data_IF_881727592149
#
_entry.id   IF_881727592149
#
_cell.length_a   1.000
_cell.length_b   1.000
_cell.length_c   1.000
_cell.angle_alpha   90.00
_cell.angle_beta   90.00
_cell.angle_gamma   90.00
#
_symmetry.space_group_name_H-M   'P 1'
#
loop_
_entity.id
_entity.type
_entity.pdbx_description
1 polymer ?
#
# COMPACT_ATOMS: atom_id res chain seq x y z
N UNK A 1 -2.45 -8.57 -8.20
CA UNK A 1 -1.82 -7.66 -7.74
C UNK A 1 -1.28 -7.33 -6.66
N UNK A 2 -0.31 -5.84 -6.45
CA UNK A 2 0.25 -6.06 -4.92
C UNK A 2 -0.53 -4.19 -4.58
N UNK A 3 -0.94 -3.85 -3.48
CA UNK A 3 -0.88 -2.66 -3.27
C UNK A 3 -0.41 -2.56 -1.81
N UNK A 4 0.62 -1.53 -2.78
CA UNK A 4 1.76 -1.31 -0.93
C UNK A 4 1.57 0.18 -0.41
N UNK A 5 1.34 0.24 0.94
CA UNK A 5 0.81 1.38 1.66
C UNK A 5 2.22 1.95 2.11
N UNK A 6 2.02 2.92 2.56
CA UNK A 6 3.11 4.39 2.88
C UNK A 6 4.09 3.88 3.55
N UNK A 7 3.69 3.11 4.82
CA UNK A 7 4.92 1.66 5.78
C UNK A 7 5.55 0.92 4.97
N UNK A 8 5.67 0.49 4.10
CA UNK A 8 6.24 -0.45 2.74
C UNK A 8 7.59 0.41 2.25
N UNK A 9 7.05 1.28 1.79
CA UNK A 9 8.00 2.28 0.44
C UNK A 9 9.32 1.85 0.87
N UNK A 10 9.65 1.88 1.97
CA UNK A 10 11.74 1.83 2.08
C UNK A 10 11.95 0.06 1.27
N UNK A 11 10.79 -0.63 1.86
CA UNK A 11 10.53 -2.03 0.53
C UNK A 11 10.50 -2.13 -0.25
N UNK A 12 10.25 -1.39 -1.30
CA UNK A 12 9.93 -1.03 -3.07
C UNK A 12 10.40 -2.19 -3.80
N UNK A 13 11.75 -1.94 -3.54
CA UNK A 13 12.80 -2.00 -4.27
C UNK A 13 12.92 -3.76 -4.26
N UNK A 14 13.12 -4.49 -2.78
CA UNK A 14 12.62 -6.03 -2.25
C UNK A 14 11.13 -6.02 -3.07
N UNK A 15 10.02 -5.93 -3.22
CA UNK A 15 8.61 -6.16 -3.32
C UNK A 15 9.07 -6.45 -4.57
N UNK A 16 9.34 -5.29 -5.55
CA UNK A 16 9.68 -5.42 -7.42
C UNK A 16 10.43 -6.99 -7.38
N UNK A 17 11.70 -6.89 -7.15
CA UNK A 17 12.47 -7.61 -6.97
C UNK A 17 11.62 -9.43 -6.88
N UNK A 18 11.14 -9.40 -5.82
CA UNK A 18 10.68 -10.57 -5.51
C UNK A 18 8.94 -10.83 -5.93
N UNK A 19 8.18 -9.85 -6.76
CA UNK A 19 7.27 -9.94 -7.23
C UNK A 19 7.46 -9.52 -8.53
N UNK A 20 8.50 -9.17 -9.42
CA UNK A 20 8.68 -8.79 -11.01
C UNK A 20 7.70 -9.21 -11.85
N UNK A 21 6.63 -10.02 -11.79
CA UNK A 21 5.53 -9.92 -12.51
C UNK A 21 3.75 -9.48 -12.11
N UNK A 22 4.01 -9.34 -10.87
CA UNK A 22 3.00 -8.86 -10.26
C UNK A 22 2.47 -7.03 -10.23
N UNK A 23 1.38 -7.08 -10.92
CA UNK A 23 1.24 -5.36 -11.00
C UNK A 23 1.27 -4.45 -9.72
N UNK A 24 2.20 -4.27 -9.54
CA UNK A 24 2.10 -2.68 -8.33
C UNK A 24 1.61 -1.39 -8.14
N UNK A 25 0.79 -1.26 -7.19
CA UNK A 25 -0.27 0.04 -6.87
C UNK A 25 0.54 1.03 -5.39
N UNK A 26 0.37 1.90 -5.80
CA UNK A 26 0.57 2.79 -4.18
C UNK A 26 -1.22 3.47 -4.43
N UNK A 27 -1.60 4.00 -3.62
CA UNK A 27 -3.00 4.88 -3.40
C UNK A 27 -2.36 6.63 -3.61
N UNK A 28 -3.73 6.90 -3.98
CA UNK A 28 -2.95 8.40 -4.14
C UNK A 28 -2.84 9.41 -2.68
N UNK A 29 -3.54 8.77 -1.27
CA UNK A 29 -3.07 8.69 -0.11
C UNK A 29 -1.49 8.78 0.27
N UNK A 30 -1.36 7.39 -0.37
CA UNK A 30 -0.18 7.21 0.17
C UNK A 30 1.20 7.44 -0.64
N UNK A 31 0.83 7.98 -1.85
CA UNK A 31 1.81 8.70 -2.93
C UNK A 31 2.07 10.26 -1.88
N UNK A 32 0.91 10.65 -1.70
CA UNK A 32 0.79 12.22 -1.06
C UNK A 32 1.81 11.76 0.41
N UNK A 33 1.63 11.46 0.80
CA UNK A 33 2.14 11.19 2.42
C UNK A 33 3.44 10.33 2.04
N UNK A 34 3.92 9.44 1.06
CA UNK A 34 5.17 9.29 0.96
C UNK A 34 6.27 10.44 0.34
N UNK A 35 5.66 11.17 -0.49
CA UNK A 35 6.01 12.88 -0.49
C UNK A 35 6.43 13.46 0.40
N UNK A 36 5.58 13.59 1.56
CA UNK A 36 5.69 14.60 2.79
C UNK A 36 6.77 13.91 3.37
N UNK A 37 6.96 12.24 3.51
CA UNK A 37 8.14 11.72 4.63
C UNK A 37 9.79 11.57 3.29
N UNK A 38 9.51 12.18 2.28
CA UNK A 38 10.64 12.24 1.39
C UNK A 38 11.02 10.77 1.25
N UNK A 39 9.82 10.26 0.62
CA UNK A 39 10.26 8.89 0.28
C UNK A 39 10.57 8.93 -1.06
N UNK A 40 11.11 8.18 -2.19
CA UNK A 40 11.22 8.26 -2.98
C UNK A 40 10.25 7.41 -4.10
N UNK A 41 9.04 8.28 -3.98
CA UNK A 41 8.07 8.06 -4.88
C UNK A 41 8.09 7.77 -6.52
N UNK A 42 9.08 8.96 -6.85
CA UNK A 42 9.60 9.26 -8.38
C UNK A 42 10.02 7.64 -8.85
N UNK A 43 11.32 6.93 -8.29
CA UNK A 43 11.74 6.23 -8.43
C UNK A 43 10.50 4.94 -8.54
N UNK A 44 9.18 4.85 -7.83
CA UNK A 44 8.33 3.91 -7.58
C UNK A 44 7.76 3.87 -8.89
N UNK A 45 7.29 5.43 -9.82
CA UNK A 45 6.69 5.33 -10.53
C UNK A 45 7.44 5.11 -11.98
N UNK A 46 8.81 5.43 -11.75
CA UNK A 46 10.04 5.53 -13.27
C UNK A 46 10.09 3.51 -12.85
N UNK A 47 9.93 2.82 -12.00
CA UNK A 47 9.82 1.32 -12.24
C UNK A 47 8.22 0.73 -12.79
N UNK A 48 7.66 1.51 -12.62
CA UNK A 48 6.07 0.90 -13.40
C UNK A 48 4.96 1.25 -12.04
N UNK A 49 5.82 1.18 -11.23
CA UNK A 49 4.49 1.31 -10.14
C UNK A 49 3.34 2.21 -10.53
N UNK A 50 1.60 2.09 -10.48
CA UNK A 50 0.64 2.81 -10.77
C UNK A 50 -0.02 3.38 -9.50
N UNK A 51 -0.20 4.51 -9.65
CA UNK A 51 -1.43 5.65 -8.92
C UNK A 51 -2.60 5.12 -8.89
N UNK A 52 -3.32 4.54 -7.63
CA UNK A 52 -5.06 4.28 -7.89
C UNK A 52 -5.41 5.49 -6.74
N UNK A 53 -6.43 5.84 -7.05
CA UNK A 53 -7.79 6.13 -6.39
C UNK A 53 -8.57 5.67 -5.81
N UNK A 54 -9.25 5.90 -4.40
CA UNK A 54 -10.62 5.02 -4.12
C UNK A 54 -11.75 5.77 -4.79
N UNK A 55 -12.33 5.04 -4.83
CA UNK A 55 -13.37 5.97 -6.00
C UNK A 55 -14.34 6.17 -4.85
N UNK A 56 -14.38 5.99 -3.64
CA UNK A 56 -15.65 6.53 -2.65
C UNK A 56 -15.12 7.52 -1.70
N UNK A 57 -16.17 8.38 -0.75
CA UNK A 57 -15.90 9.07 0.16
C UNK A 57 -14.97 8.13 1.35
N UNK A 58 -13.54 8.22 1.17
CA UNK A 58 -12.86 7.64 2.28
C UNK A 58 -13.43 7.99 3.79
N UNK A 59 -13.31 6.86 4.26
CA UNK A 59 -13.71 6.61 5.85
C UNK A 59 -12.53 6.44 6.55
N UNK A 60 -12.17 7.79 7.02
CA UNK A 60 -10.84 7.42 7.68
C UNK A 60 -10.74 6.05 8.67
N UNK A 61 -9.93 5.05 8.99
CA UNK A 61 -9.32 4.17 9.65
C UNK A 61 -9.75 4.65 10.89
N UNK A 62 -10.29 4.54 12.39
CA UNK A 62 -9.66 5.57 13.49
C UNK A 62 -7.81 4.74 13.61
N UNK A 63 -6.98 5.48 14.10
CA UNK A 63 -5.31 5.28 14.44
C UNK A 63 -4.71 4.86 12.90
N UNK A 64 -5.22 5.14 12.46
CA UNK A 64 -4.32 4.56 10.86
C UNK A 64 -4.30 6.25 10.05
N UNK A 65 -3.34 6.26 9.36
CA UNK A 65 -2.92 7.08 8.50
C UNK A 65 -4.15 7.29 7.29
N UNK A 66 -4.09 8.10 6.58
CA UNK A 66 -4.83 8.40 5.42
C UNK A 66 -4.63 7.71 4.09
N UNK A 67 -2.67 7.19 4.26
CA UNK A 67 -2.56 6.23 3.15
C UNK A 67 -2.59 4.88 3.37
N UNK A 68 -2.38 4.99 4.72
CA UNK A 68 -2.87 3.17 5.37
C UNK A 68 -4.46 2.58 5.26
N UNK A 69 -5.47 3.71 5.23
CA UNK A 69 -7.19 3.47 5.04
C UNK A 69 -7.37 3.38 3.83
N UNK A 70 -6.33 4.41 2.89
CA UNK A 70 -6.78 4.13 1.55
C UNK A 70 -6.31 2.78 0.50
N UNK A 71 -5.25 2.62 1.06
CA UNK A 71 -4.30 1.16 0.91
C UNK A 71 -5.32 0.26 1.16
N UNK A 72 -5.82 0.02 2.55
CA UNK A 72 -6.88 -1.08 2.73
C UNK A 72 -7.68 -1.12 1.65
N UNK A 73 -8.57 -0.15 1.84
CA UNK A 73 -9.75 0.34 1.28
C UNK A 73 -9.42 -0.39 -0.43
N UNK A 74 -8.34 0.47 -1.22
CA UNK A 74 -8.26 0.45 -2.61
C UNK A 74 -7.47 -1.98 -2.64
N UNK A 75 -7.09 -2.31 -1.72
CA UNK A 75 -6.79 -3.56 -1.62
C UNK A 75 -8.32 -4.80 -1.61
N UNK A 76 -8.79 -4.33 -0.66
CA UNK A 76 -10.39 -4.82 -0.41
C UNK A 76 -11.04 -4.18 -1.85
N UNK A 77 -11.00 -3.56 -2.39
CA UNK A 77 -12.04 -3.35 -3.65
C UNK A 77 -11.84 -3.93 -4.85
N UNK A 78 -10.11 -4.65 -5.00
CA UNK A 78 -9.59 -5.21 -5.94
C UNK A 78 -9.17 -6.24 -5.59
N UNK A 79 -9.70 -6.88 -4.43
CA UNK A 79 -9.23 -8.24 -3.86
C UNK A 79 -7.53 -8.55 -3.92
N UNK A 80 -6.97 -7.11 -4.05
CA UNK A 80 -5.39 -7.59 -3.89
C UNK A 80 -4.83 -7.93 -2.95
N UNK A 81 -3.60 -8.20 -2.77
CA UNK A 81 -2.89 -8.34 -1.68
C UNK A 81 -2.10 -7.05 -0.98
N UNK A 82 -2.18 -7.00 0.19
CA UNK A 82 -1.84 -5.37 0.60
C UNK A 82 -0.46 -5.73 1.33
N UNK A 83 0.60 -4.64 0.95
CA UNK A 83 2.07 -4.81 1.44
C UNK A 83 1.91 -3.30 3.05
N UNK A 84 2.05 -4.02 3.93
CA UNK A 84 2.56 -2.92 4.48
C UNK A 84 3.15 -3.07 5.98
N UNK A 85 4.12 -2.58 6.78
CA UNK A 85 4.53 -2.86 7.77
C UNK A 85 4.40 -2.50 9.24
N UNK A 86 3.00 -1.60 9.13
CA UNK A 86 2.26 -1.11 10.14
C UNK A 86 1.47 -2.43 10.86
N UNK A 87 1.99 -2.52 12.15
CA UNK A 87 1.28 -3.92 12.57
C UNK A 87 -0.66 -3.32 12.90
N UNK A 88 -0.78 -1.96 13.28
CA UNK A 88 -2.36 -1.99 13.16
C UNK A 88 -2.86 -2.58 11.68
N UNK A 89 -2.54 -1.78 10.68
CA UNK A 89 -2.59 -2.00 9.56
C UNK A 89 -3.05 -3.42 8.66
N UNK A 90 -2.21 -4.38 9.42
CA UNK A 90 -1.94 -5.88 9.34
C UNK A 90 -2.93 -6.56 10.05
N UNK A 91 -3.06 -6.27 11.55
CA UNK A 91 -4.59 -6.51 12.11
C UNK A 91 -6.03 -6.19 11.67
N UNK A 92 -5.91 -5.02 10.99
CA UNK A 92 -7.23 -4.38 10.65
C UNK A 92 -7.95 -5.76 9.87
N UNK A 93 -6.34 -5.58 8.64
CA UNK A 93 -6.90 -6.11 7.45
C UNK A 93 -7.06 -7.36 6.93
N UNK A 94 -6.55 -7.89 7.79
CA UNK A 94 -6.39 -9.60 8.16
C UNK A 94 -8.12 -9.91 9.10
N UNK A 95 -8.88 -8.89 9.61
CA UNK A 95 -9.69 -9.21 10.22
C UNK A 95 -10.96 -9.13 9.67
N UNK A 96 -10.52 -8.40 8.20
CA UNK A 96 -11.35 -7.73 7.26
C UNK A 96 -11.54 -8.65 6.20
N UNK A 97 -10.77 -9.67 6.15
CA UNK A 97 -10.43 -10.69 4.93
C UNK A 97 -9.65 -10.92 4.02
N UNK A 98 -9.11 -9.38 4.00
CA UNK A 98 -7.79 -8.89 2.84
C UNK A 98 -6.45 -9.81 3.22
N UNK A 99 -5.91 -10.13 2.29
CA UNK A 99 -4.67 -10.93 1.71
C UNK A 99 -3.12 -9.52 2.68
N UNK A 100 -2.69 -10.07 3.13
CA UNK A 100 -1.90 -9.13 3.82
C UNK A 100 -0.46 -9.89 3.94
N UNK A 101 0.80 -9.03 3.26
CA UNK A 101 2.02 -9.55 3.71
C UNK A 101 2.84 -8.51 4.23
N UNK A 102 2.60 -8.85 5.26
CA UNK A 102 4.01 -7.41 6.46
C UNK A 102 5.41 -7.87 5.61
N UNK A 103 6.08 -6.56 6.22
CA UNK A 103 7.38 -6.13 5.79
C UNK A 103 8.42 -7.28 5.80
N UNK A 104 8.39 -8.34 7.05
CA UNK A 104 9.21 -9.77 7.75
C UNK A 104 8.70 -10.88 6.92
N UNK A 105 7.58 -10.78 5.69
CA UNK A 105 7.21 -11.90 4.69
C UNK A 105 7.36 -11.35 3.22
N UNK A 106 8.43 -9.89 3.05
CA UNK A 106 8.60 -9.83 1.75
C UNK A 106 10.16 -9.80 1.54
#
# INVERSE_FOLDING_TARGET
MLVIAPSAFDYFLQIKTKYPKEDVVITTSSFAEGLKLGKDVDLMLDKGVRVKAFSHKLIPIPELSDGESESIYVAKEFEATLITCDEKTVAFSRREGIRVLSCNEV
#
